data_IF_464895760424
#
_entry.id   IF_464895760424
#
_cell.length_a   1.000
_cell.length_b   1.000
_cell.length_c   1.000
_cell.angle_alpha   90.00
_cell.angle_beta   90.00
_cell.angle_gamma   90.00
#
_symmetry.space_group_name_H-M   'P 1'
#
loop_
_entity.id
_entity.type
_entity.pdbx_description
1 polymer ?
#
# COMPACT_ATOMS: atom_id res chain seq x y z
N UNK A 1 4.89 4.92 12.96
CA UNK A 1 4.63 4.30 11.47
C UNK A 1 4.81 2.84 11.04
N UNK A 2 3.46 1.73 11.30
CA UNK A 2 3.71 0.12 9.90
C UNK A 2 3.87 0.45 8.93
N UNK A 3 5.36 -0.05 8.13
CA UNK A 3 4.51 0.13 6.20
C UNK A 3 4.75 -1.00 6.04
N UNK A 4 3.73 -1.71 5.43
CA UNK A 4 2.87 -3.05 5.07
C UNK A 4 3.73 -3.26 3.70
N UNK A 5 4.87 -3.69 3.77
CA UNK A 5 5.43 -4.49 1.57
C UNK A 5 5.09 -5.69 1.64
N UNK A 6 4.18 -6.17 0.63
CA UNK A 6 3.93 -7.28 0.25
C UNK A 6 5.22 -7.65 -1.08
N UNK A 7 6.02 -9.37 -1.02
CA UNK A 7 6.77 -8.83 -1.97
C UNK A 7 6.67 -10.58 -2.51
N UNK A 8 7.00 -10.59 -3.94
CA UNK A 8 6.84 -12.05 -4.54
C UNK A 8 7.82 -12.34 -4.88
N UNK A 9 9.23 -11.59 -5.75
CA UNK A 9 9.78 -11.44 -6.26
C UNK A 9 10.79 -10.58 -6.71
N UNK A 10 10.45 -9.44 -6.32
CA UNK A 10 10.94 -8.27 -6.74
C UNK A 10 11.81 -7.63 -5.83
N UNK A 11 13.00 -8.53 -5.41
CA UNK A 11 13.93 -8.28 -4.44
C UNK A 11 14.46 -6.83 -4.39
N UNK A 12 14.90 -6.76 -5.93
CA UNK A 12 16.02 -5.64 -5.85
C UNK A 12 14.92 -3.93 -5.77
N UNK A 13 13.85 -4.57 -6.29
CA UNK A 13 13.18 -3.01 -5.90
C UNK A 13 12.50 -2.68 -4.60
N UNK A 14 12.66 -4.26 -3.79
CA UNK A 14 12.22 -4.06 -2.25
C UNK A 14 13.49 -2.96 -1.46
N UNK A 15 15.03 -3.54 -2.04
CA UNK A 15 16.37 -3.21 -1.38
C UNK A 15 15.89 -1.79 -1.43
N UNK A 16 15.57 -1.45 -2.59
CA UNK A 16 15.88 0.31 -3.57
C UNK A 16 14.34 1.03 -2.39
N UNK A 17 13.25 0.43 -1.83
CA UNK A 17 12.64 0.76 -1.66
C UNK A 17 12.79 1.35 0.19
N UNK A 18 13.16 -0.12 0.45
CA UNK A 18 13.60 0.37 2.18
C UNK A 18 14.73 1.04 2.72
N UNK A 19 15.67 1.47 1.21
CA UNK A 19 16.99 2.34 1.36
C UNK A 19 16.20 3.82 1.16
N UNK A 20 15.66 3.99 0.52
CA UNK A 20 14.68 5.54 0.57
C UNK A 20 13.71 5.56 1.72
N UNK A 21 12.98 4.71 2.21
CA UNK A 21 12.17 4.63 3.17
C UNK A 21 13.12 5.00 4.57
N UNK A 22 13.92 4.15 4.68
CA UNK A 22 14.47 4.04 5.87
C UNK A 22 15.80 5.45 6.61
N UNK A 23 15.64 6.95 5.67
CA UNK A 23 15.65 8.33 5.28
C UNK A 23 14.77 8.93 5.92
N UNK A 24 13.60 8.42 5.74
CA UNK A 24 12.64 9.26 6.52
C UNK A 24 12.65 8.77 8.63
N UNK A 25 13.09 10.44 9.18
CA UNK A 25 13.41 10.43 10.08
C UNK A 25 12.01 10.69 11.06
N UNK A 26 11.27 9.08 11.19
CA UNK A 26 9.92 9.09 11.56
C UNK A 26 10.08 7.99 12.69
N UNK A 27 9.56 7.39 13.77
CA UNK A 27 9.48 6.19 14.64
C UNK A 27 8.80 5.01 13.29
N UNK A 28 9.36 3.87 12.70
CA UNK A 28 8.73 3.30 12.02
C UNK A 28 9.24 1.89 11.96
N UNK A 29 8.81 1.18 11.79
CA UNK A 29 8.53 -0.64 11.47
C UNK A 29 8.14 -0.74 9.92
N UNK A 30 8.92 -1.45 9.66
CA UNK A 30 9.17 -2.05 7.89
C UNK A 30 8.27 -3.55 8.08
N UNK A 31 6.80 -3.90 7.71
CA UNK A 31 6.49 -5.37 7.57
C UNK A 31 6.64 -6.00 5.75
N UNK A 32 7.54 -6.55 6.04
CA UNK A 32 7.54 -7.53 4.26
C UNK A 32 6.90 -8.84 5.01
N UNK A 33 6.02 -8.80 4.00
CA UNK A 33 5.38 -10.09 3.70
C UNK A 33 5.24 -10.91 2.55
N UNK A 34 5.89 -12.29 2.55
CA UNK A 34 6.25 -13.04 1.24
C UNK A 34 5.25 -14.47 1.15
N UNK A 35 5.00 -14.84 -0.02
CA UNK A 35 4.48 -16.39 -0.20
C UNK A 35 5.38 -17.22 -0.24
N UNK A 36 5.34 -18.71 0.60
CA UNK A 36 6.09 -19.44 0.95
C UNK A 36 5.86 -20.44 -0.27
N UNK A 37 4.84 -20.50 -1.33
CA UNK A 37 4.72 -21.33 -2.26
C UNK A 37 5.33 -20.42 -3.85
N UNK A 38 5.12 -19.15 -3.49
CA UNK A 38 5.09 -18.57 -4.96
C UNK A 38 6.70 -17.55 -4.71
N UNK A 39 7.00 -16.96 -3.79
CA UNK A 39 7.96 -16.41 -3.22
C UNK A 39 9.39 -17.46 -3.98
N UNK A 40 10.80 -17.19 -4.61
CA UNK A 40 11.94 -18.13 -4.71
C UNK A 40 12.52 -17.91 -3.38
N UNK A 41 13.20 -19.37 -3.13
CA UNK A 41 14.00 -19.45 -2.00
C UNK A 41 14.94 -18.39 -1.91
N UNK A 42 15.92 -18.19 -3.01
CA UNK A 42 16.65 -17.11 -3.15
C UNK A 42 16.53 -15.49 -2.62
N UNK A 43 15.38 -15.27 -3.24
CA UNK A 43 14.59 -14.04 -2.37
C UNK A 43 14.25 -14.08 -0.79
N UNK A 44 13.41 -15.38 -0.32
CA UNK A 44 13.34 -15.49 0.93
C UNK A 44 14.45 -15.32 1.41
N UNK A 45 15.91 -16.10 1.35
CA UNK A 45 16.94 -15.68 2.26
C UNK A 45 17.43 -14.16 1.86
N UNK A 46 16.76 -13.73 0.95
CA UNK A 46 17.58 -11.76 0.66
C UNK A 46 16.46 -11.26 1.68
N UNK A 47 15.57 -11.75 1.78
CA UNK A 47 14.43 -11.02 2.89
C UNK A 47 15.24 -11.47 4.23
N UNK A 48 15.48 -12.43 4.72
CA UNK A 48 16.18 -13.08 5.76
C UNK A 48 17.09 -12.13 6.50
N UNK A 49 18.42 -11.88 4.94
CA UNK A 49 19.25 -10.72 5.11
C UNK A 49 19.20 -9.55 5.90
N UNK A 50 18.02 -9.19 5.01
CA UNK A 50 17.45 -7.39 5.40
C UNK A 50 16.96 -7.54 6.83
N UNK A 51 16.60 -8.64 7.45
CA UNK A 51 16.38 -8.33 8.90
C UNK A 51 18.17 -8.38 9.50
N UNK A 52 18.76 -8.58 9.13
CA UNK A 52 20.07 -7.94 10.01
C UNK A 52 20.74 -6.25 9.50
N UNK A 53 20.39 -6.21 8.59
CA UNK A 53 20.44 -4.66 8.08
C UNK A 53 19.82 -3.72 8.51
N UNK A 54 18.33 -4.19 8.73
CA UNK A 54 17.02 -3.19 9.21
C UNK A 54 16.80 -3.88 10.45
N UNK A 55 16.97 -3.16 11.49
CA UNK A 55 16.35 -3.91 13.11
C UNK A 55 14.80 -3.82 13.19
N UNK A 56 13.81 -2.64 12.64
CA UNK A 56 13.13 -2.42 12.49
C UNK A 56 12.11 -3.28 11.65
N UNK A 57 12.71 -4.37 11.10
CA UNK A 57 11.98 -5.08 9.70
C UNK A 57 11.38 -6.21 10.73
N UNK A 58 10.44 -6.35 10.14
CA UNK A 58 9.62 -7.72 10.37
C UNK A 58 9.53 -8.67 8.79
N UNK A 59 9.35 -9.90 9.32
CA UNK A 59 9.25 -10.39 8.01
C UNK A 59 8.11 -12.04 8.34
N UNK A 60 7.28 -11.71 7.18
CA UNK A 60 6.09 -12.90 7.79
C UNK A 60 5.62 -13.55 6.57
N UNK A 61 5.33 -15.19 6.94
CA UNK A 61 5.04 -15.82 5.45
C UNK A 61 3.59 -15.44 6.04
N UNK A 62 2.97 -15.44 4.40
CA UNK A 62 1.53 -14.97 3.93
C UNK A 62 0.92 -16.43 4.28
N UNK A 63 0.30 -16.36 4.92
CA UNK A 63 -0.95 -17.48 5.19
C UNK A 63 -2.00 -17.26 4.09
N UNK A 64 -3.24 -16.23 3.69
CA UNK A 64 -4.07 -16.35 3.29
C UNK A 64 -3.70 -16.31 1.78
N UNK A 65 -4.51 -16.27 0.82
CA UNK A 65 -3.60 -16.33 -0.69
C UNK A 65 -3.84 -15.00 -1.33
N UNK A 66 -3.21 -14.73 -2.34
CA UNK A 66 -3.49 -13.17 -2.81
C UNK A 66 -2.71 -12.04 -2.42
N UNK A 67 -2.82 -10.90 -2.53
CA UNK A 67 -2.25 -9.71 -2.05
C UNK A 67 -2.91 -9.14 -1.24
N UNK A 68 -4.24 -9.38 -1.03
CA UNK A 68 -5.12 -9.04 -0.37
C UNK A 68 -4.73 -10.03 1.26
N UNK A 69 -4.38 -10.69 1.17
CA UNK A 69 -4.25 -12.19 2.09
C UNK A 69 -2.96 -11.72 2.81
N UNK A 70 -1.61 -10.93 2.15
CA UNK A 70 -0.87 -10.46 2.52
C UNK A 70 -0.64 -8.93 3.08
N UNK A 71 -1.56 -8.32 2.40
CA UNK A 71 -2.32 -7.25 3.24
C UNK A 71 -2.66 -7.26 4.59
N UNK A 72 -3.87 -8.03 5.03
CA UNK A 72 -4.18 -8.79 6.06
C UNK A 72 -4.01 -9.03 7.13
N UNK A 73 -2.52 -10.20 7.20
CA UNK A 73 -1.34 -10.26 8.05
C UNK A 73 -0.62 -9.44 8.29
N UNK A 74 -0.57 -8.35 7.32
CA UNK A 74 0.39 -6.79 7.61
C UNK A 74 -0.31 -5.96 8.59
N UNK A 75 -1.51 -5.99 7.92
CA UNK A 75 -2.62 -5.11 9.02
C UNK A 75 -2.23 -5.90 10.55
N UNK A 76 -2.37 -6.94 10.71
CA UNK A 76 -2.64 -8.08 12.26
C UNK A 76 -1.36 -7.49 13.17
N UNK A 77 -0.57 -7.40 12.42
CA UNK A 77 1.06 -7.82 12.71
C UNK A 77 1.43 -6.14 13.14
N UNK A 78 0.98 -4.92 12.60
CA UNK A 78 0.86 -3.52 13.15
C UNK A 78 1.23 -2.98 14.01
N UNK A 79 2.47 -2.31 14.72
CA UNK A 79 2.37 -1.95 15.94
C UNK A 79 2.09 -0.47 16.22
N UNK A 80 2.38 0.11 15.09
CA UNK A 80 2.51 1.66 15.15
C UNK A 80 1.17 2.36 15.36
N UNK A 81 1.14 3.29 15.25
CA UNK A 81 -0.39 4.59 15.29
C UNK A 81 -0.89 4.38 13.86
N UNK A 82 0.07 4.51 13.12
CA UNK A 82 -0.71 4.95 11.53
C UNK A 82 0.01 3.32 10.66
N UNK A 83 -0.40 2.90 9.70
CA UNK A 83 -0.23 1.66 8.97
C UNK A 83 -0.31 2.51 7.25
N UNK A 84 0.85 2.19 6.64
CA UNK A 84 0.86 2.61 5.23
C UNK A 84 0.99 1.13 4.52
N UNK A 85 0.11 1.11 3.59
CA UNK A 85 0.26 0.35 3.02
C UNK A 85 0.80 0.86 1.50
N UNK A 86 1.93 0.07 0.40
CA UNK A 86 2.53 0.33 -0.37
C UNK A 86 3.39 -0.90 -0.86
N UNK A 87 2.96 -0.63 -2.73
CA UNK A 87 3.58 -1.73 -3.26
C UNK A 87 5.71 -1.79 -3.36
N UNK A 88 5.68 -2.97 -3.12
CA UNK A 88 7.08 -2.99 -3.26
C UNK A 88 8.11 -3.14 -4.55
N UNK A 89 7.73 -3.04 -5.31
CA UNK A 89 8.23 -3.20 -6.62
C UNK A 89 7.92 -1.87 -7.50
N UNK A 90 8.51 -1.01 -6.76
CA UNK A 90 8.26 0.72 -7.16
C UNK A 90 7.01 1.16 -7.94
N UNK A 91 6.21 0.72 -8.24
CA UNK A 91 5.19 0.93 -8.54
C UNK A 91 4.56 2.20 -8.00
N UNK A 92 4.77 2.16 -7.18
CA UNK A 92 4.31 3.31 -6.12
C UNK A 92 5.77 4.05 -5.42
N UNK A 93 5.94 5.61 -5.81
CA UNK A 93 6.74 6.20 -5.49
C UNK A 93 7.17 6.59 -3.88
N UNK A 94 8.02 5.83 -3.27
CA UNK A 94 8.24 5.63 -1.91
C UNK A 94 8.64 7.36 -1.37
N UNK A 95 9.06 7.63 -2.38
CA UNK A 95 9.50 9.43 -1.85
C UNK A 95 7.89 9.66 -1.11
N UNK A 96 6.97 9.83 -2.03
CA UNK A 96 5.91 10.33 -1.87
C UNK A 96 5.51 10.31 -0.22
N UNK A 97 5.70 9.08 0.33
CA UNK A 97 5.35 8.52 1.78
C UNK A 97 5.84 9.81 3.09
N UNK A 98 6.65 10.45 2.72
CA UNK A 98 7.38 11.33 3.19
C UNK A 98 6.50 12.65 3.73
N UNK A 99 5.84 12.92 2.62
CA UNK A 99 4.57 13.85 2.68
C UNK A 99 3.06 13.56 3.39
N UNK A 100 2.76 12.49 3.08
CA UNK A 100 1.83 11.52 3.19
C UNK A 100 1.86 11.56 4.66
N UNK A 101 2.60 11.54 5.69
CA UNK A 101 3.15 11.22 6.54
C UNK A 101 2.84 12.58 7.58
N UNK A 102 3.58 13.15 6.74
CA UNK A 102 3.50 14.79 7.20
C UNK A 102 2.08 15.19 7.34
N UNK A 103 1.04 14.66 6.29
CA UNK A 103 -0.07 15.06 6.72
C UNK A 103 -1.25 13.89 7.40
N UNK A 104 -0.63 12.84 7.49
CA UNK A 104 -1.62 11.76 8.68
C UNK A 104 -0.98 12.71 9.76
N UNK A 105 -0.43 13.35 10.31
CA UNK A 105 -0.06 13.55 11.53
C UNK A 105 -0.69 14.91 11.75
N UNK A 106 -1.02 15.28 11.11
CA UNK A 106 -2.03 16.27 11.07
C UNK A 106 -3.63 16.37 11.11
N UNK A 107 -4.04 15.21 10.69
CA UNK A 107 -5.52 14.22 10.46
C UNK A 107 -5.61 13.54 10.93
N UNK A 108 -5.87 13.24 11.99
CA UNK A 108 -5.71 11.71 12.91
C UNK A 108 -7.27 11.04 12.52
N UNK A 109 -7.64 11.36 11.83
CA UNK A 109 -8.98 10.51 11.82
C UNK A 109 -9.32 10.67 10.33
N UNK A 110 -8.57 10.94 9.19
CA UNK A 110 -7.98 10.74 8.15
C UNK A 110 -7.33 9.43 7.25
N UNK A 111 -8.05 9.09 6.47
CA UNK A 111 -7.32 8.01 5.07
C UNK A 111 -6.09 8.99 4.50
N UNK A 112 -5.05 8.80 4.29
CA UNK A 112 -4.62 9.31 3.45
C UNK A 112 -4.33 8.81 2.42
N UNK A 113 -4.94 9.20 0.87
CA UNK A 113 -4.73 8.14 -0.77
C UNK A 113 -4.41 9.18 -1.48
N UNK A 114 -3.02 8.09 -2.09
CA UNK A 114 -2.20 8.69 -2.96
C UNK A 114 -3.42 8.47 -4.36
N UNK A 115 -3.41 9.28 -5.25
CA UNK A 115 -4.60 9.49 -6.24
C UNK A 115 -3.74 9.95 -7.68
N UNK A 116 -3.82 8.82 -8.57
CA UNK A 116 -3.15 8.72 -10.03
C UNK A 116 -3.98 9.92 -10.67
N UNK A 117 -5.24 10.04 -10.49
CA UNK A 117 -5.99 11.33 -11.54
C UNK A 117 -6.29 12.95 -11.30
N UNK A 118 -5.25 12.64 -10.26
CA UNK A 118 -5.25 13.65 -9.26
C UNK A 118 -3.69 14.59 -10.29
N UNK A 119 -3.02 13.35 -10.27
CA UNK A 119 -1.79 14.04 -11.41
C UNK A 119 -1.78 13.45 -12.75
N UNK A 120 -0.87 14.94 -13.73
CA UNK A 120 -1.10 15.00 -15.05
C UNK A 120 -0.20 14.10 -15.69
N UNK A 121 0.26 13.44 -14.90
CA UNK A 121 1.72 12.13 -14.87
C UNK A 121 1.46 10.76 -14.20
N UNK A 122 0.27 10.90 -13.35
CA UNK A 122 -0.51 9.79 -12.86
C UNK A 122 -0.31 8.29 -13.92
N UNK A 123 -0.21 8.45 -15.07
CA UNK A 123 -0.90 7.49 -16.08
C UNK A 123 0.84 6.85 -17.22
N UNK A 124 1.68 7.30 -16.41
CA UNK A 124 2.80 7.31 -17.39
C UNK A 124 2.93 5.61 -17.83
N UNK A 125 3.08 5.43 -18.49
CA UNK A 125 2.84 4.18 -19.32
C UNK A 125 2.24 2.96 -19.21
N UNK A 126 0.91 3.58 -18.85
CA UNK A 126 -0.68 2.99 -18.79
C UNK A 126 -1.15 2.37 -19.81
N UNK A 127 -1.24 1.60 -20.37
CA UNK A 127 -1.66 1.39 -21.73
C UNK A 127 -3.24 1.65 -21.88
N UNK A 128 -3.72 2.28 -22.92
CA UNK A 128 -4.57 2.56 -23.55
C UNK A 128 -5.81 2.31 -22.94
N UNK A 129 -5.81 0.74 -23.34
CA UNK A 129 -7.51 0.01 -22.89
C UNK A 129 -7.42 -0.03 -21.56
N UNK A 130 -5.70 -0.28 -20.16
CA UNK A 130 -6.31 -0.30 -18.91
C UNK A 130 -6.56 0.99 -18.36
N UNK A 131 -6.59 1.88 -19.07
CA UNK A 131 -6.72 3.21 -18.80
C UNK A 131 -7.98 4.05 -19.05
N UNK A 132 -8.94 3.52 -20.01
CA UNK A 132 -10.20 3.62 -20.40
C UNK A 132 -11.33 2.61 -19.65
N UNK A 133 -10.41 1.16 -19.35
CA UNK A 133 -11.43 0.21 -18.07
C UNK A 133 -11.12 1.07 -16.75
N UNK A 134 -10.15 2.08 -16.59
CA UNK A 134 -10.06 1.83 -15.05
C UNK A 134 -10.64 2.95 -14.96
N UNK A 135 -10.81 3.77 -16.09
CA UNK A 135 -11.29 5.55 -15.99
C UNK A 135 -13.46 5.14 -16.11
N UNK A 136 -13.55 4.53 -16.50
CA UNK A 136 -14.94 4.22 -16.25
C UNK A 136 -15.45 2.98 -15.28
N UNK A 137 -14.70 2.32 -15.08
CA UNK A 137 -14.63 1.53 -13.33
C UNK A 137 -14.91 2.99 -12.20
N UNK A 138 -13.73 3.66 -12.21
CA UNK A 138 -13.62 4.78 -11.24
C UNK A 138 -14.87 5.91 -11.24
N UNK A 139 -15.56 5.98 -12.89
CA UNK A 139 -16.52 6.73 -12.87
C UNK A 139 -18.14 6.19 -12.14
N UNK A 140 -18.01 4.42 -12.76
CA UNK A 140 -19.11 3.63 -12.10
C UNK A 140 -19.18 3.73 -10.00
N UNK A 141 -18.05 3.40 -9.91
CA UNK A 141 -17.51 3.36 -8.19
C UNK A 141 -17.92 4.94 -7.82
N UNK A 142 -17.97 6.02 -8.47
CA UNK A 142 -18.52 7.01 -8.10
C UNK A 142 -19.72 8.00 -7.78
N UNK A 143 -20.81 7.24 -8.76
CA UNK A 143 -22.04 6.94 -8.78
C UNK A 143 -22.25 6.53 -7.87
N UNK A 144 -22.28 5.07 -7.57
CA UNK A 144 -22.70 4.10 -6.48
C UNK A 144 -22.22 4.75 -5.15
N UNK A 145 -21.12 5.18 -4.64
CA UNK A 145 -20.62 5.55 -3.77
C UNK A 145 -20.72 7.03 -3.05
N UNK A 146 -21.20 8.19 -3.68
CA UNK A 146 -21.46 9.47 -4.52
C UNK A 146 -20.05 9.78 -2.74
N UNK A 147 -18.76 9.36 -3.15
CA UNK A 147 -17.40 10.54 -2.13
C UNK A 147 -17.00 10.88 -3.31
N UNK A 148 -16.38 11.97 -2.99
CA UNK A 148 -15.06 13.03 -3.37
C UNK A 148 -13.69 12.00 -3.84
N UNK A 149 -13.68 11.05 -4.22
CA UNK A 149 -12.43 10.14 -4.45
C UNK A 149 -13.02 10.08 -6.28
N UNK A 150 -11.33 9.92 -6.54
CA UNK A 150 -10.96 9.96 -7.69
C UNK A 150 -10.20 8.48 -8.40
N UNK A 151 -9.80 7.96 -7.27
CA UNK A 151 -8.80 6.70 -7.26
C UNK A 151 -9.09 5.87 -6.37
N UNK A 152 -10.13 5.03 -6.47
CA UNK A 152 -11.01 3.72 -5.47
C UNK A 152 -9.86 2.82 -5.39
N UNK A 153 -9.04 2.50 -6.62
CA UNK A 153 -8.37 1.11 -6.77
C UNK A 153 -6.52 1.14 -6.54
N UNK A 154 -6.47 2.09 -6.01
CA UNK A 154 -4.85 2.34 -5.73
C UNK A 154 -4.68 2.52 -4.41
N UNK A 155 -3.79 1.09 -4.21
CA UNK A 155 -3.97 0.81 -2.44
C UNK A 155 -3.11 1.68 -1.88
N UNK A 156 -2.32 2.40 -2.52
CA UNK A 156 -1.19 3.24 -1.77
C UNK A 156 -1.73 4.47 -0.37
N UNK A 157 -1.93 3.87 0.54
CA UNK A 157 -2.89 4.53 1.56
C UNK A 157 -1.93 4.36 2.83
N UNK A 158 -2.48 5.73 3.49
CA UNK A 158 -1.73 5.99 5.15
C UNK A 158 -3.37 5.79 5.87
N UNK A 159 -3.68 4.79 6.84
CA UNK A 159 -4.49 4.72 7.99
C UNK A 159 -4.02 4.86 9.13
N UNK A 160 -4.87 5.56 10.09
CA UNK A 160 -4.90 5.45 11.47
C UNK A 160 -5.63 4.11 11.83
N UNK A 161 -4.86 3.19 12.76
CA UNK A 161 -4.53 2.07 13.25
C UNK A 161 -5.92 2.13 13.40
N UNK A 162 -6.73 2.46 14.38
CA UNK A 162 -8.12 2.55 14.53
C UNK A 162 -9.34 1.94 13.62
N UNK A 163 -8.81 2.83 12.50
CA UNK A 163 -10.07 2.40 11.02
C UNK A 163 -9.36 1.19 10.92
N UNK A 164 -8.41 0.25 10.49
CA UNK A 164 -8.42 -1.23 10.57
C UNK A 164 -8.24 -2.08 11.57
N UNK A 165 -8.82 -1.04 12.92
CA UNK A 165 -8.73 -2.16 13.91
C UNK A 165 -9.95 -3.21 13.71
N UNK A 166 -9.31 -4.28 14.34
CA UNK A 166 -10.00 -6.02 14.31
C UNK A 166 -10.92 -6.09 12.65
N UNK A 167 -10.44 -5.12 11.78
CA UNK A 167 -11.36 -5.78 10.18
C UNK A 167 -10.30 -7.02 9.93
N UNK A 168 -11.06 -8.03 9.18
CA UNK A 168 -10.42 -8.86 8.42
C UNK A 168 -10.76 -8.53 6.76
N UNK A 169 -9.67 -9.01 6.29
CA UNK A 169 -9.98 -8.91 4.24
C UNK A 169 -10.77 -9.69 4.11
N UNK A 170 -12.28 -9.42 3.62
CA UNK A 170 -12.71 -10.57 3.10
C UNK A 170 -12.20 -10.79 1.26
N UNK A 171 -12.01 -10.00 0.71
CA UNK A 171 -11.61 -9.53 -0.66
C UNK A 171 -9.81 -9.90 -0.80
N UNK A 172 -9.74 -11.08 -1.38
CA UNK A 172 -7.82 -11.57 -1.21
C UNK A 172 -7.81 -10.85 -3.08
N UNK A 173 -8.12 -10.81 -3.73
CA UNK A 173 -7.73 -10.27 -4.68
C UNK A 173 -7.42 -8.47 -5.15
N UNK A 174 -7.07 -8.14 -6.33
CA UNK A 174 -7.36 -6.89 -6.43
C UNK A 174 -9.07 -6.19 -5.81
N UNK A 175 -9.70 -6.48 -5.28
CA UNK A 175 -11.04 -5.83 -4.88
C UNK A 175 -10.08 -5.40 -3.12
N UNK A 176 -9.30 -6.01 -2.80
CA UNK A 176 -9.48 -5.35 -0.98
C UNK A 176 -9.03 -4.17 -1.04
N UNK A 177 -8.16 -3.37 -2.00
CA UNK A 177 -7.81 -2.02 -2.18
C UNK A 177 -9.24 -0.94 -2.05
N UNK A 178 -10.31 -1.52 -2.43
CA UNK A 178 -11.62 -0.68 -1.98
C UNK A 178 -12.36 -1.19 -1.52
N UNK A 179 -12.44 -2.28 -0.69
CA UNK A 179 -12.98 -3.30 1.05
C UNK A 179 -12.21 -2.30 2.04
N UNK A 180 -11.05 -2.48 1.94
CA UNK A 180 -10.31 -1.38 2.71
C UNK A 180 -10.12 0.03 2.61
N UNK A 181 -10.81 0.79 1.90
CA UNK A 181 -10.70 2.13 1.48
C UNK A 181 -12.23 2.09 2.04
N UNK A 182 -13.17 1.56 1.55
CA UNK A 182 -14.83 1.89 2.05
C UNK A 182 -15.36 1.42 3.15
N UNK A 183 -14.76 0.75 3.87
CA UNK A 183 -14.93 -0.02 5.43
C UNK A 183 -15.02 1.15 6.69
N UNK A 184 -13.61 1.70 6.51
CA UNK A 184 -13.26 2.74 7.77
C UNK A 184 -14.19 3.80 7.11
N UNK A 185 -14.03 4.22 5.57
CA UNK A 185 -14.99 5.49 5.27
C UNK A 185 -16.42 5.15 5.94
N UNK A 186 -17.19 3.76 6.07
CA UNK A 186 -18.48 3.82 6.35
C UNK A 186 -18.97 4.13 8.33
N UNK A 187 -17.27 4.11 8.87
CA UNK A 187 -17.41 4.19 10.29
C UNK A 187 -16.93 5.79 10.39
N UNK A 188 -17.05 6.51 9.47
CA UNK A 188 -16.95 8.14 9.53
C UNK A 188 -15.66 8.28 9.70
N UNK A 189 -14.26 7.58 8.83
CA UNK A 189 -13.20 8.10 8.84
C UNK A 189 -13.42 8.91 7.46
N UNK A 190 -12.58 10.43 7.55
CA UNK A 190 -12.23 10.92 6.67
C UNK A 190 -10.88 10.32 5.44
N UNK A 191 -10.65 10.98 4.51
CA UNK A 191 -10.31 10.63 3.26
C UNK A 191 -9.55 12.05 2.70
N UNK A 192 -8.49 12.44 2.79
CA UNK A 192 -7.71 13.38 1.85
C UNK A 192 -6.88 12.67 0.79
N UNK A 193 -6.96 12.75 -0.15
CA UNK A 193 -6.26 12.52 -1.24
C UNK A 193 -4.97 13.60 -1.73
N UNK A 194 -3.85 12.84 -2.68
CA UNK A 194 -2.83 13.50 -2.61
C UNK A 194 -2.68 12.65 -4.29
N UNK A 195 -1.78 14.00 -4.87
CA UNK A 195 -1.83 13.66 -6.70
C UNK A 195 -0.34 12.26 -6.27
N UNK A 196 -0.64 11.43 -7.11
CA UNK A 196 0.34 10.46 -7.11
C UNK A 196 0.79 10.21 -8.22
N UNK A 197 2.21 9.37 -8.83
CA UNK A 197 2.91 9.23 -10.15
C UNK A 197 3.04 7.55 -10.16
N UNK A 198 1.86 7.02 -11.31
CA UNK A 198 1.80 5.60 -11.35
C UNK A 198 3.43 4.72 -12.89
N UNK A 199 4.13 4.10 -12.43
CA UNK A 199 5.44 3.70 -13.28
C UNK A 199 5.09 2.20 -13.28
N UNK A 200 5.55 1.76 -14.40
CA UNK A 200 5.50 0.62 -14.35
C UNK A 200 6.39 -0.07 -14.08
N UNK A 201 6.08 -1.26 -13.19
CA UNK A 201 7.32 -2.52 -12.49
C UNK A 201 8.53 -2.15 -13.54
N UNK A 202 9.12 -2.63 -13.19
CA UNK A 202 11.16 -2.81 -13.76
C UNK A 202 11.20 -4.79 -13.27
N UNK A 203 10.41 -4.78 -12.32
CA UNK A 203 11.13 -6.38 -11.81
C UNK A 203 10.15 -6.61 -11.15
N UNK A 204 9.56 -7.97 -11.00
CA UNK A 204 8.32 -8.98 -10.97
C UNK A 204 7.43 -9.76 -11.86
#
# INVERSE_FOLDING_TARGET
>A
ISIILPILNEINSLKKTLLILNKIKVDKEFIVIYSKKLTKNSVENEIISLKKKYKNLKYLKQIRPFVGGAIDIGIINAQKKYIAIMASDLETNPYELKNMINISSKNHNSIISADRWISNKGFNDYGVIKFLANFMFQKLLKIFFNYKILDFTFAYRIYPKNALKGYRIKELRHGFALEILLAPMKKGFNIITLPAKWKKRVEG
#
